data_IF_940830257919
#
_entry.id   IF_940830257919
#
_cell.length_a   1.000
_cell.length_b   1.000
_cell.length_c   1.000
_cell.angle_alpha   90.00
_cell.angle_beta   90.00
_cell.angle_gamma   90.00
#
_symmetry.space_group_name_H-M   'P 1'
#
loop_
_entity.id
_entity.type
_entity.pdbx_description
1 polymer ?
#
# COMPACT_ATOMS: atom_id res chain seq x y z
N UNK A 1 21.24 -2.91 20.68
CA UNK A 1 21.74 -3.36 19.40
C UNK A 1 22.00 -2.19 18.21
N UNK A 2 22.27 -2.38 17.11
CA UNK A 2 22.46 -1.54 15.91
C UNK A 2 21.77 -2.75 14.63
N UNK A 3 20.62 -1.44 14.53
CA UNK A 3 19.75 -1.98 13.34
C UNK A 3 20.12 -0.83 12.37
N UNK A 4 20.14 -1.90 11.29
CA UNK A 4 20.20 -1.20 9.88
C UNK A 4 19.03 -1.48 8.71
N UNK A 5 18.08 -0.49 8.57
CA UNK A 5 16.81 -0.22 7.82
C UNK A 5 17.32 0.14 7.03
N UNK A 6 16.20 -0.54 5.80
CA UNK A 6 15.89 -0.08 4.19
C UNK A 6 14.92 0.03 4.04
N UNK A 7 14.39 0.85 3.76
CA UNK A 7 13.58 1.41 3.23
C UNK A 7 13.41 2.40 1.74
N UNK A 8 12.83 2.29 0.61
CA UNK A 8 13.35 2.76 -1.29
C UNK A 8 12.27 3.42 -1.63
N UNK A 9 10.83 3.64 -0.43
CA UNK A 9 9.76 4.31 -1.09
C UNK A 9 8.87 4.90 -0.13
N UNK A 10 7.77 5.83 -0.03
CA UNK A 10 7.03 6.54 0.83
C UNK A 10 6.39 5.86 2.03
N UNK A 11 5.51 4.75 1.44
CA UNK A 11 5.32 3.83 1.91
C UNK A 11 6.26 2.62 3.17
N UNK A 12 7.23 2.38 2.29
CA UNK A 12 8.74 2.13 3.33
C UNK A 12 8.95 2.80 4.69
N UNK A 13 9.06 3.97 4.50
CA UNK A 13 9.15 5.01 5.45
C UNK A 13 8.28 5.28 6.75
N UNK A 14 6.87 5.30 6.28
CA UNK A 14 5.83 4.79 7.30
C UNK A 14 5.74 3.89 7.81
N UNK A 15 6.33 2.53 7.15
CA UNK A 15 6.34 1.38 8.03
C UNK A 15 7.62 1.00 8.97
N UNK A 16 8.61 1.86 7.95
CA UNK A 16 9.55 1.75 9.06
C UNK A 16 9.77 2.67 10.11
N UNK A 17 9.61 3.36 10.04
CA UNK A 17 9.20 4.40 11.15
C UNK A 17 8.14 3.45 12.19
N UNK A 18 7.19 2.97 12.45
CA UNK A 18 6.77 2.39 12.85
C UNK A 18 7.57 1.00 13.58
N UNK A 19 8.02 0.65 12.47
CA UNK A 19 8.78 -0.35 13.25
C UNK A 19 9.99 0.40 14.26
N UNK A 20 10.60 1.18 14.18
CA UNK A 20 11.56 1.70 14.67
C UNK A 20 10.93 2.73 16.17
N UNK A 21 9.74 2.69 15.82
CA UNK A 21 9.46 3.19 17.51
C UNK A 21 8.98 1.95 18.03
N UNK A 22 8.64 0.56 17.41
CA UNK A 22 8.36 -0.55 18.07
C UNK A 22 9.53 -1.34 18.44
N UNK A 23 10.66 -0.91 17.91
CA UNK A 23 11.87 -1.34 18.37
C UNK A 23 12.35 -0.68 19.39
N UNK A 24 12.41 0.45 19.40
CA UNK A 24 12.71 1.13 20.47
C UNK A 24 12.11 0.97 21.85
N UNK A 25 10.86 0.45 21.83
CA UNK A 25 10.16 0.31 23.21
C UNK A 25 10.34 -1.20 23.83
N UNK A 26 11.71 -1.75 22.71
CA UNK A 26 11.53 -3.35 22.96
C UNK A 26 13.17 -3.06 23.45
N UNK A 27 14.10 -2.10 22.73
CA UNK A 27 15.20 -2.20 22.84
C UNK A 27 16.10 -0.61 23.53
N UNK A 28 16.18 -0.25 24.77
CA UNK A 28 16.36 0.99 25.15
C UNK A 28 18.03 1.83 24.48
N UNK A 29 18.71 0.92 24.05
CA UNK A 29 19.87 1.21 23.57
C UNK A 29 20.26 0.92 22.15
N UNK A 30 18.77 1.01 21.39
CA UNK A 30 18.87 0.81 19.89
C UNK A 30 19.69 1.74 19.25
N UNK A 31 20.52 1.42 18.52
CA UNK A 31 21.24 2.23 17.37
C UNK A 31 20.65 1.91 16.13
N UNK A 32 20.12 2.85 15.59
CA UNK A 32 19.64 2.98 14.54
C UNK A 32 19.64 3.53 12.94
N UNK A 33 20.08 3.03 12.40
CA UNK A 33 21.04 4.01 10.89
C UNK A 33 19.75 3.56 9.73
N UNK A 34 19.35 4.27 9.10
CA UNK A 34 18.49 3.89 7.66
C UNK A 34 18.61 4.18 6.22
N UNK A 35 18.13 3.71 5.31
CA UNK A 35 17.80 4.20 4.17
C UNK A 35 16.44 4.48 4.11
N UNK A 36 15.78 5.63 4.51
CA UNK A 36 14.32 5.93 4.48
C UNK A 36 14.31 6.99 4.24
N UNK A 37 13.28 7.98 5.12
CA UNK A 37 12.87 9.16 5.08
C UNK A 37 12.47 10.22 5.95
N UNK A 38 12.15 10.86 6.18
CA UNK A 38 11.52 12.38 7.01
C UNK A 38 10.96 11.87 8.39
N UNK A 39 9.71 10.27 8.06
CA UNK A 39 9.27 9.77 9.17
C UNK A 39 10.40 8.82 9.73
N UNK A 40 10.90 8.01 9.42
CA UNK A 40 11.62 7.41 10.06
C UNK A 40 12.77 7.99 10.99
N UNK A 41 13.06 9.47 10.28
CA UNK A 41 13.92 10.06 10.74
C UNK A 41 13.72 10.72 11.85
N UNK A 42 12.26 11.20 12.09
CA UNK A 42 11.84 11.61 13.38
C UNK A 42 11.43 10.82 14.59
N UNK A 43 11.33 9.19 14.06
CA UNK A 43 11.57 8.73 15.44
C UNK A 43 13.24 7.95 15.28
N UNK A 44 13.77 8.88 15.49
CA UNK A 44 15.51 8.75 15.48
C UNK A 44 16.85 7.85 15.44
N UNK A 45 15.75 7.52 13.87
CA UNK A 45 16.79 6.71 13.07
C UNK A 45 18.23 7.73 12.19
N UNK A 46 19.06 7.53 11.87
CA UNK A 46 20.01 8.24 11.26
C UNK A 46 19.69 7.67 10.00
N UNK A 47 19.29 8.80 9.14
CA UNK A 47 19.05 9.04 7.75
C UNK A 47 20.25 8.67 6.99
N UNK A 48 20.98 7.64 6.16
CA UNK A 48 21.54 7.73 5.48
C UNK A 48 21.42 8.18 3.83
N UNK A 49 20.86 7.91 3.50
CA UNK A 49 20.28 7.98 2.35
C UNK A 49 18.81 8.45 2.22
N UNK A 50 18.20 9.40 1.12
CA UNK A 50 17.16 9.51 0.99
C UNK A 50 16.18 8.89 0.39
N UNK A 51 14.69 8.24 0.49
CA UNK A 51 14.02 7.78 -0.34
C UNK A 51 13.91 8.62 -1.91
N UNK A 52 14.00 9.42 -1.61
CA UNK A 52 13.62 10.76 -3.01
C UNK A 52 14.58 10.33 -3.69
N UNK A 53 15.80 10.29 -3.21
CA UNK A 53 16.84 9.44 -4.43
C UNK A 53 17.30 8.45 -4.60
N UNK A 54 16.10 7.52 -4.38
CA UNK A 54 15.99 6.75 -5.17
C UNK A 54 14.88 5.91 -5.90
N UNK A 55 13.87 6.66 -6.21
CA UNK A 55 12.80 6.29 -6.87
C UNK A 55 12.75 6.52 -8.33
N UNK A 56 13.65 5.51 -8.81
CA UNK A 56 13.69 5.44 -10.31
C UNK A 56 12.44 4.33 -10.67
N UNK A 57 11.59 4.79 -11.40
CA UNK A 57 10.18 3.97 -11.62
C UNK A 57 10.20 3.90 -13.20
N UNK A 58 9.95 2.72 -13.71
CA UNK A 58 9.91 2.41 -15.17
C UNK A 58 11.59 1.53 -15.69
N UNK A 59 11.22 0.68 -16.84
CA UNK A 59 12.55 0.22 -16.93
C UNK A 59 13.29 1.21 -17.93
N UNK A 60 12.70 2.13 -18.75
CA UNK A 60 13.68 3.53 -19.35
C UNK A 60 14.26 4.30 -17.79
N UNK A 61 13.56 4.11 -16.85
CA UNK A 61 14.77 5.14 -15.90
C UNK A 61 15.70 4.47 -15.26
N UNK A 62 15.29 3.42 -15.16
CA UNK A 62 16.44 2.36 -14.49
C UNK A 62 17.54 1.74 -15.79
N UNK A 63 17.17 1.88 -16.64
CA UNK A 63 18.49 1.79 -17.89
C UNK A 63 19.27 2.97 -17.73
N UNK A 64 18.45 4.03 -17.79
CA UNK A 64 18.97 5.66 -17.60
C UNK A 64 20.01 5.60 -16.88
N UNK A 65 19.73 5.27 -15.36
CA UNK A 65 20.00 5.51 -13.93
C UNK A 65 20.68 4.03 -13.52
N UNK A 66 21.31 3.32 -14.42
CA UNK A 66 21.98 1.98 -13.97
C UNK A 66 23.23 2.19 -13.29
N UNK A 67 24.13 3.14 -13.50
CA UNK A 67 25.68 3.38 -12.80
C UNK A 67 25.15 4.05 -11.46
N UNK A 68 24.15 4.69 -11.02
CA UNK A 68 23.50 5.50 -9.83
C UNK A 68 23.21 4.39 -9.12
N UNK A 69 22.45 3.53 -9.90
CA UNK A 69 22.03 2.40 -8.93
C UNK A 69 23.22 1.61 -8.33
N UNK A 70 23.95 1.17 -9.24
CA UNK A 70 25.19 0.16 -8.71
C UNK A 70 26.23 1.03 -7.79
N UNK A 71 26.16 2.43 -8.09
CA UNK A 71 26.72 3.30 -6.60
C UNK A 71 26.32 3.16 -5.45
N UNK A 72 25.21 3.51 -5.79
CA UNK A 72 23.90 3.08 -4.06
C UNK A 72 24.29 1.89 -3.83
N UNK A 73 24.10 0.69 -4.63
CA UNK A 73 24.62 -0.37 -3.82
C UNK A 73 26.04 -0.27 -3.47
N UNK A 74 26.57 -0.04 -3.88
CA UNK A 74 28.28 -0.39 -3.29
C UNK A 74 28.10 0.95 -2.19
N UNK A 75 27.69 2.13 -2.37
CA UNK A 75 27.85 3.04 -1.04
C UNK A 75 27.21 2.36 0.23
N UNK A 76 25.73 1.70 -0.27
CA UNK A 76 24.84 0.47 0.75
C UNK A 76 26.13 -0.05 1.58
N UNK A 77 26.65 -0.82 0.84
CA UNK A 77 27.63 -1.55 1.13
C UNK A 77 28.72 -1.44 2.05
N UNK A 78 29.11 -0.44 1.71
CA UNK A 78 30.59 0.39 2.67
C UNK A 78 29.87 0.66 3.54
N UNK A 79 28.90 1.15 4.05
CA UNK A 79 27.80 2.01 4.91
C UNK A 79 27.62 1.03 6.17
N UNK A 80 26.75 -0.02 5.20
CA UNK A 80 26.50 -1.25 6.34
C UNK A 80 27.68 -1.85 7.06
N UNK A 81 29.15 -2.31 6.22
CA UNK A 81 30.29 -2.71 6.91
C UNK A 81 31.05 -1.61 8.23
N UNK A 82 30.66 -0.50 7.78
CA UNK A 82 31.49 0.47 8.28
C UNK A 82 30.52 0.54 9.69
N UNK A 83 28.98 0.61 9.95
CA UNK A 83 28.27 0.63 11.22
C UNK A 83 27.77 -0.95 11.92
N UNK A 84 28.38 -2.12 10.91
CA UNK A 84 28.44 -3.07 11.59
C UNK A 84 27.03 -3.83 12.32
N UNK A 85 25.90 -3.49 11.64
CA UNK A 85 24.22 -4.35 12.12
C UNK A 85 24.32 -5.58 12.82
N UNK A 86 23.99 -5.31 14.08
CA UNK A 86 23.39 -7.01 14.66
C UNK A 86 22.07 -7.42 13.56
N UNK A 87 21.55 -6.33 13.24
CA UNK A 87 20.64 -7.06 12.42
C UNK A 87 19.64 -5.89 10.98
N UNK A 88 20.02 -6.56 9.75
CA UNK A 88 19.80 -6.47 8.55
C UNK A 88 18.48 -5.94 8.36
N UNK A 89 17.60 -5.05 8.54
CA UNK A 89 16.03 -5.08 8.10
C UNK A 89 15.71 -4.33 7.38
N UNK A 90 15.17 -5.18 5.80
CA UNK A 90 14.57 -5.07 4.52
C UNK A 90 13.58 -4.78 4.28
N UNK A 91 12.38 -3.73 4.09
CA UNK A 91 11.29 -3.10 3.95
C UNK A 91 11.11 -3.15 2.18
N UNK A 92 10.09 -4.03 2.52
CA UNK A 92 9.75 -4.23 0.63
C UNK A 92 11.05 -3.84 -0.39
N UNK A 93 10.77 -2.76 -1.61
CA UNK A 93 11.67 -2.50 -2.07
C UNK A 93 12.70 -3.76 -2.94
N UNK A 94 12.17 -4.40 -3.75
CA UNK A 94 12.63 -5.73 -3.99
C UNK A 94 13.45 -5.41 -4.96
N UNK A 95 13.60 -4.87 -5.78
CA UNK A 95 15.06 -4.87 -6.52
C UNK A 95 16.50 -4.41 -5.73
N UNK A 96 16.52 -3.49 -5.28
CA UNK A 96 17.43 -3.81 -4.19
C UNK A 96 17.95 -4.12 -3.28
N UNK A 97 17.05 -4.30 -2.41
CA UNK A 97 16.95 -4.86 -0.98
C UNK A 97 17.20 -6.40 -1.28
N UNK A 98 16.88 -7.20 -2.49
CA UNK A 98 17.40 -8.60 -2.85
C UNK A 98 18.92 -8.86 -2.73
N UNK A 99 19.67 -7.43 -3.72
CA UNK A 99 21.08 -7.48 -4.32
C UNK A 99 21.87 -7.21 -2.40
N UNK A 100 21.38 -6.39 -1.89
CA UNK A 100 21.76 -6.35 -0.43
C UNK A 100 21.69 -7.37 0.62
N UNK A 101 20.81 -8.05 0.53
CA UNK A 101 20.34 -8.98 0.94
C UNK A 101 21.42 -10.66 1.08
N UNK A 102 21.40 -10.55 -0.44
CA UNK A 102 21.99 -11.83 -1.49
C UNK A 102 23.52 -11.22 -0.35
N UNK A 103 24.33 -10.19 -0.66
CA UNK A 103 26.06 -9.82 0.25
C UNK A 103 25.83 -10.08 1.01
N UNK A 104 24.76 -9.56 2.26
CA UNK A 104 24.90 -9.37 3.68
C UNK A 104 24.77 -11.27 3.85
N UNK A 105 24.22 -11.94 3.26
CA UNK A 105 23.84 -13.32 3.86
C UNK A 105 25.35 -14.15 3.82
N UNK A 106 26.24 -13.30 3.03
CA UNK A 106 27.40 -14.10 2.40
C UNK A 106 28.69 -13.46 3.58
N UNK A 107 28.28 -12.83 4.28
CA UNK A 107 29.18 -12.13 5.24
C UNK A 107 28.68 -12.49 6.84
N UNK A 108 26.98 -13.60 6.38
CA UNK A 108 27.07 -13.74 8.15
C UNK A 108 26.02 -12.65 8.86
N UNK A 109 25.47 -11.50 8.05
CA UNK A 109 24.56 -10.72 8.96
C UNK A 109 23.51 -11.20 9.08
N UNK A 110 22.65 -11.48 10.09
CA UNK A 110 21.07 -11.32 10.54
C UNK A 110 20.42 -10.38 8.44
N UNK A 111 19.81 -11.17 8.19
CA UNK A 111 18.94 -10.49 7.10
C UNK A 111 17.44 -10.74 7.99
N UNK A 112 16.65 -9.44 7.99
CA UNK A 112 15.07 -9.79 8.34
C UNK A 112 14.15 -9.08 7.30
N UNK A 113 13.64 -9.72 6.49
CA UNK A 113 12.74 -9.20 5.23
C UNK A 113 11.54 -8.74 5.70
N UNK A 114 10.63 -7.62 5.91
CA UNK A 114 9.40 -7.16 6.19
C UNK A 114 8.90 -6.63 5.01
N UNK A 115 7.70 -7.43 4.63
CA UNK A 115 6.84 -6.85 3.44
C UNK A 115 7.77 -7.44 2.30
N UNK A 116 7.48 -8.64 1.95
CA UNK A 116 7.62 -9.61 1.14
C UNK A 116 7.59 -9.03 -0.32
N UNK A 117 8.37 -9.23 -1.17
CA UNK A 117 8.07 -8.97 -2.60
C UNK A 117 6.62 -9.79 -3.44
N UNK A 118 6.06 -9.34 -3.98
CA UNK A 118 4.19 -9.81 -4.25
C UNK A 118 4.80 -10.71 -5.48
N UNK A 119 5.78 -11.66 -4.66
CA UNK A 119 5.97 -13.33 -5.52
C UNK A 119 4.96 -14.03 -6.39
N UNK A 120 3.55 -13.85 -5.31
CA UNK A 120 2.36 -14.52 -5.06
C UNK A 120 2.03 -14.07 -6.98
N UNK A 121 1.95 -12.77 -6.96
CA UNK A 121 1.03 -11.65 -8.36
C UNK A 121 2.23 -12.24 -9.42
N UNK A 122 3.22 -12.10 -9.39
CA UNK A 122 4.28 -12.64 -10.63
C UNK A 122 5.80 -12.55 -9.94
N UNK A 123 6.45 -13.47 -10.87
CA UNK A 123 7.63 -13.64 -10.54
C UNK A 123 7.85 -14.68 -9.23
N UNK A 124 7.18 -15.75 -9.23
CA UNK A 124 7.74 -17.16 -8.32
C UNK A 124 8.63 -17.38 -7.99
N UNK A 125 9.55 -17.53 -9.10
CA UNK A 125 10.94 -17.85 -8.71
C UNK A 125 11.75 -16.95 -8.34
N UNK A 126 10.94 -15.86 -7.56
CA UNK A 126 11.75 -15.02 -6.72
C UNK A 126 11.89 -15.69 -5.06
N UNK A 127 11.04 -16.40 -4.90
CA UNK A 127 10.51 -17.29 -3.39
C UNK A 127 12.32 -18.14 -3.24
N UNK A 128 12.39 -18.83 -4.49
CA UNK A 128 14.13 -19.60 -4.16
C UNK A 128 15.16 -18.69 -3.69
N UNK A 129 15.43 -17.29 -3.86
CA UNK A 129 16.29 -16.44 -3.91
C UNK A 129 15.87 -15.41 -2.75
N UNK A 130 14.42 -15.04 -2.21
CA UNK A 130 14.23 -15.25 -0.64
C UNK A 130 14.44 -16.30 -0.02
N UNK A 131 14.04 -17.50 0.02
CA UNK A 131 14.53 -18.61 0.90
C UNK A 131 16.25 -18.51 0.69
N UNK A 132 17.26 -18.61 0.04
CA UNK A 132 18.50 -18.66 0.03
C UNK A 132 19.13 -17.10 0.65
N UNK A 133 18.82 -16.28 0.72
CA UNK A 133 19.42 -14.77 0.73
C UNK A 133 18.34 -14.08 2.28
N UNK A 134 17.70 -14.57 2.99
CA UNK A 134 17.01 -13.86 4.19
C UNK A 134 16.96 -15.10 4.75
N UNK A 135 17.46 -14.65 6.38
CA UNK A 135 17.04 -15.16 7.48
C UNK A 135 15.82 -15.42 8.10
N UNK A 136 15.31 -14.65 8.20
CA UNK A 136 13.48 -14.23 8.44
C UNK A 136 12.61 -13.37 7.68
N UNK A 137 11.04 -14.18 7.41
CA UNK A 137 10.71 -13.51 6.78
C UNK A 137 9.22 -12.90 7.19
N UNK A 138 8.92 -12.34 7.19
CA UNK A 138 7.78 -11.64 7.71
C UNK A 138 6.71 -10.66 6.91
N UNK A 139 5.55 -11.41 6.45
CA UNK A 139 4.08 -11.12 5.76
C UNK A 139 3.07 -10.24 6.28
N UNK A 140 2.63 -10.14 5.60
CA UNK A 140 1.07 -8.59 5.78
C UNK A 140 -0.01 -8.90 5.22
N UNK A 141 -0.11 -10.49 4.24
CA UNK A 141 -1.28 -10.45 3.98
C UNK A 141 -1.86 -11.90 4.18
N UNK A 142 -2.84 -12.35 4.28
CA UNK A 142 -2.91 -13.94 5.23
C UNK A 142 -2.74 -15.05 4.06
N UNK A 143 -2.97 -14.92 3.11
CA UNK A 143 -2.86 -15.59 1.60
C UNK A 143 -1.28 -16.12 1.21
N UNK A 144 -0.24 -14.93 1.69
CA UNK A 144 0.78 -15.35 1.57
C UNK A 144 1.17 -16.26 2.27
N UNK A 145 0.33 -16.71 3.64
CA UNK A 145 1.11 -18.12 4.25
C UNK A 145 0.57 -19.27 3.31
N UNK A 146 -0.22 -19.58 2.87
CA UNK A 146 -0.54 -20.86 2.10
C UNK A 146 0.37 -20.47 1.10
N UNK A 147 0.80 -19.61 0.44
CA UNK A 147 1.87 -19.87 -0.72
C UNK A 147 3.22 -19.89 -0.09
N UNK A 148 3.36 -19.28 0.51
CA UNK A 148 4.66 -19.03 0.99
C UNK A 148 5.24 -20.50 1.76
N UNK A 149 4.18 -21.37 2.52
CA UNK A 149 4.48 -22.71 3.19
C UNK A 149 3.79 -23.17 2.98
N UNK A 150 2.54 -23.46 2.26
CA UNK A 150 2.05 -24.53 1.79
C UNK A 150 2.67 -25.19 0.33
N UNK A 151 2.83 -23.98 -0.40
CA UNK A 151 3.02 -24.49 -1.86
C UNK A 151 5.04 -24.43 -1.95
N UNK A 152 5.24 -23.80 -1.40
CA UNK A 152 6.60 -23.38 -1.21
C UNK A 152 7.71 -24.01 -0.20
N UNK A 153 7.49 -24.19 1.04
CA UNK A 153 7.76 -25.18 1.81
C UNK A 153 9.12 -24.02 2.61
N UNK A 154 8.37 -23.03 2.59
CA UNK A 154 9.22 -21.68 2.90
C UNK A 154 8.32 -20.89 4.39
N UNK A 155 8.98 -21.01 5.18
CA UNK A 155 8.78 -20.67 6.49
C UNK A 155 9.07 -19.20 6.60
N UNK A 156 7.66 -18.55 6.72
CA UNK A 156 7.28 -17.17 7.24
C UNK A 156 6.39 -16.70 8.30
N UNK A 157 6.88 -15.47 8.80
CA UNK A 157 5.83 -15.01 10.07
C UNK A 157 5.05 -14.35 9.44
N UNK A 158 3.28 -14.53 9.51
CA UNK A 158 2.54 -13.57 9.53
C UNK A 158 2.36 -12.63 10.64
N UNK A 159 2.64 -11.48 10.25
CA UNK A 159 2.49 -10.04 11.36
C UNK A 159 1.57 -9.54 11.50
N UNK A 160 0.33 -9.49 10.37
CA UNK A 160 -0.70 -8.89 9.98
C UNK A 160 -0.49 -7.56 9.64
N UNK A 161 -1.59 -6.40 8.43
CA UNK A 161 -0.77 -5.83 7.87
C UNK A 161 -0.79 -3.98 8.68
N UNK A 162 0.12 -3.52 8.21
CA UNK A 162 0.53 -2.20 8.98
C UNK A 162 -0.34 -1.10 9.08
N UNK A 163 -1.17 -1.47 7.81
CA UNK A 163 -2.28 -0.40 7.47
C UNK A 163 -3.37 -0.02 8.90
N UNK A 164 -3.49 -1.19 9.33
CA UNK A 164 -4.56 -1.14 10.13
C UNK A 164 -3.82 -0.36 11.51
N UNK A 165 -2.50 -0.33 11.70
CA UNK A 165 -2.04 0.42 12.89
C UNK A 165 -2.10 1.91 12.57
N UNK A 166 -2.11 2.24 10.91
CA UNK A 166 -1.54 3.42 10.69
C UNK A 166 -3.53 4.18 10.95
N UNK A 167 -4.08 3.73 10.66
CA UNK A 167 -5.67 3.98 10.28
C UNK A 167 -5.93 4.30 11.89
N UNK A 168 -5.80 3.55 12.73
CA UNK A 168 -6.17 3.78 14.16
C UNK A 168 -4.94 5.00 14.57
N UNK A 169 -3.86 5.12 14.15
CA UNK A 169 -3.07 6.13 14.36
C UNK A 169 -3.76 7.56 14.37
N UNK A 170 -4.34 7.43 13.06
CA UNK A 170 -5.24 9.12 12.13
C UNK A 170 -5.84 9.49 13.54
N UNK A 171 -5.96 11.27 13.78
CA UNK A 171 -6.80 11.47 14.44
C UNK A 171 -8.54 11.26 14.25
N UNK A 172 -9.31 11.68 15.05
CA UNK A 172 -10.45 11.58 14.56
C UNK A 172 -11.24 13.39 14.10
N UNK A 173 -12.00 12.53 12.72
CA UNK A 173 -12.01 13.76 11.62
C UNK A 173 -13.44 14.58 12.55
N UNK A 174 -13.32 15.55 12.57
CA UNK A 174 -14.72 16.93 13.50
C UNK A 174 -15.48 16.75 12.04
N UNK A 175 -16.04 15.50 11.73
CA UNK A 175 -17.08 15.59 10.52
C UNK A 175 -17.56 16.72 9.47
N UNK A 176 -18.26 17.30 10.61
CA UNK A 176 -19.31 18.59 10.48
C UNK A 176 -18.29 19.72 10.38
N UNK A 177 -17.19 19.88 10.70
CA UNK A 177 -16.46 20.99 10.47
C UNK A 177 -15.71 20.69 8.65
N UNK A 178 -15.82 18.95 8.63
CA UNK A 178 -15.19 18.92 7.60
C UNK A 178 -16.08 19.12 5.89
N UNK A 179 -17.65 18.90 6.31
CA UNK A 179 -18.29 19.04 5.85
C UNK A 179 -18.96 20.35 5.50
N UNK A 180 -18.46 21.47 6.38
CA UNK A 180 -18.78 22.59 6.20
C UNK A 180 -18.00 23.26 5.75
N UNK A 181 -16.29 23.05 5.81
CA UNK A 181 -15.33 23.34 4.21
C UNK A 181 -15.45 23.52 3.51
N UNK A 182 -16.31 22.55 2.61
CA UNK A 182 -16.64 21.72 1.50
C UNK A 182 -17.91 22.39 1.09
N UNK A 183 -18.95 23.24 2.09
CA UNK A 183 -20.16 24.00 1.15
C UNK A 183 -21.55 22.59 1.67
N UNK A 184 -21.41 21.48 2.23
CA UNK A 184 -21.95 19.87 1.97
C UNK A 184 -22.98 20.53 3.45
N UNK A 185 -24.31 20.28 3.13
CA UNK A 185 -25.01 19.94 4.63
C UNK A 185 -25.00 18.51 4.90
N UNK A 186 -25.24 18.77 6.46
CA UNK A 186 -24.82 17.11 7.33
C UNK A 186 -25.69 15.78 6.57
N UNK A 187 -26.89 16.58 6.06
CA UNK A 187 -27.65 15.52 5.81
C UNK A 187 -27.32 14.61 4.16
N UNK A 188 -26.34 15.73 3.71
CA UNK A 188 -26.43 15.59 1.86
C UNK A 188 -25.38 14.26 1.87
N UNK A 189 -25.82 13.20 1.40
CA UNK A 189 -24.93 12.25 1.04
C UNK A 189 -23.76 12.74 -0.35
N UNK A 190 -22.68 11.88 0.49
CA UNK A 190 -21.44 12.02 -0.27
C UNK A 190 -20.95 10.53 -1.32
N UNK A 191 -20.52 10.99 -2.15
CA UNK A 191 -19.69 9.62 -3.19
C UNK A 191 -18.47 10.14 -3.19
N UNK A 192 -17.47 9.42 -2.57
CA UNK A 192 -16.01 9.40 -2.51
C UNK A 192 -15.55 8.87 -3.97
N UNK A 193 -14.53 9.90 -5.09
CA UNK A 193 -14.34 9.66 -5.91
C UNK A 193 -12.35 9.41 -6.09
N UNK A 194 -11.86 7.61 -5.99
CA UNK A 194 -10.42 8.10 -5.98
C UNK A 194 -10.03 7.22 -6.64
N UNK A 195 -9.39 8.34 -7.78
CA UNK A 195 -9.22 8.29 -9.74
C UNK A 195 -8.03 7.42 -9.46
N UNK A 196 -6.93 7.52 -8.75
CA UNK A 196 -5.54 6.71 -8.40
C UNK A 196 -4.63 8.20 -8.05
N UNK A 197 -3.55 7.85 -7.70
CA UNK A 197 -2.29 8.62 -7.94
C UNK A 197 -1.04 8.90 -8.69
N UNK A 198 -1.51 8.32 -10.23
CA UNK A 198 -0.75 8.79 -11.46
C UNK A 198 -1.27 9.21 -12.46
N UNK A 199 -0.79 10.55 -12.87
CA UNK A 199 -1.20 10.45 -14.38
C UNK A 199 -2.06 9.64 -15.13
N UNK A 200 -1.56 8.41 -15.22
CA UNK A 200 -2.18 7.94 -16.12
C UNK A 200 -3.28 6.89 -15.95
N UNK A 201 -3.23 6.84 -14.72
CA UNK A 201 -4.53 6.56 -13.96
C UNK A 201 -5.52 7.45 -14.17
N UNK A 202 -5.85 8.83 -13.29
CA UNK A 202 -6.54 9.94 -13.37
C UNK A 202 -7.32 10.09 -15.20
N UNK A 203 -6.07 10.06 -15.33
CA UNK A 203 -6.94 10.45 -17.29
C UNK A 203 -7.54 9.30 -17.21
N UNK A 204 -7.81 7.93 -17.49
CA UNK A 204 -8.75 6.72 -17.85
C UNK A 204 -9.22 6.89 -16.75
N UNK A 205 -9.37 6.66 -15.87
CA UNK A 205 -10.80 6.34 -14.62
C UNK A 205 -11.50 7.69 -14.32
N UNK A 206 -10.55 9.26 -14.08
CA UNK A 206 -11.51 9.76 -13.72
C UNK A 206 -12.63 10.07 -14.68
N UNK A 207 -12.65 10.26 -15.83
CA UNK A 207 -13.91 10.62 -16.97
C UNK A 207 -14.75 9.43 -16.68
N UNK A 208 -14.28 8.21 -16.41
CA UNK A 208 -15.19 7.17 -16.28
C UNK A 208 -16.31 7.71 -14.65
N UNK A 209 -15.41 7.67 -13.85
CA UNK A 209 -16.18 8.16 -12.30
C UNK A 209 -16.96 9.27 -12.56
N UNK A 210 -16.95 10.70 -13.30
CA UNK A 210 -17.45 11.36 -13.61
C UNK A 210 -18.76 11.57 -14.43
N UNK A 211 -18.41 10.24 -15.39
CA UNK A 211 -19.90 10.14 -16.47
C UNK A 211 -20.61 9.70 -15.25
N UNK A 212 -20.85 9.34 -14.37
CA UNK A 212 -22.53 9.04 -13.52
C UNK A 212 -22.95 10.24 -12.73
N UNK A 213 -22.24 10.91 -12.26
CA UNK A 213 -22.56 12.02 -11.78
C UNK A 213 -24.38 12.76 -12.04
N UNK A 214 -24.39 12.52 -13.09
CA UNK A 214 -25.93 13.24 -13.22
C UNK A 214 -26.87 11.92 -12.75
N UNK A 215 -26.17 10.79 -13.25
CA UNK A 215 -27.48 9.76 -12.44
C UNK A 215 -27.74 9.45 -11.09
N UNK A 216 -26.92 10.51 -10.22
CA UNK A 216 -26.95 10.29 -9.03
C UNK A 216 -26.82 11.89 -8.48
N UNK A 217 -28.06 12.66 -8.71
CA UNK A 217 -28.36 14.29 -8.53
C UNK A 217 -28.71 14.63 -6.97
N UNK A 218 -28.95 13.21 -5.57
CA UNK A 218 -29.00 13.31 -4.57
C UNK A 218 -27.42 13.37 -4.12
N UNK A 219 -26.85 13.01 -4.62
CA UNK A 219 -25.64 12.79 -3.81
C UNK A 219 -24.51 13.87 -4.29
N UNK A 220 -23.43 14.80 -3.23
CA UNK A 220 -22.31 15.28 -3.66
C UNK A 220 -21.02 14.24 -3.78
N UNK A 221 -20.69 14.44 -4.82
CA UNK A 221 -19.47 13.80 -5.36
C UNK A 221 -18.09 14.76 -4.83
N UNK A 222 -16.99 13.78 -4.60
CA UNK A 222 -15.81 14.79 -3.96
C UNK A 222 -14.90 13.87 -4.31
N UNK A 223 -14.06 14.21 -5.16
CA UNK A 223 -12.02 13.88 -5.97
C UNK A 223 -11.38 14.05 -4.52
N UNK A 224 -10.69 12.57 -4.12
CA UNK A 224 -9.81 12.80 -3.30
C UNK A 224 -8.74 12.48 -4.11
N UNK A 225 -7.92 13.95 -4.13
CA UNK A 225 -6.70 14.12 -5.01
C UNK A 225 -5.59 14.45 -4.09
N UNK A 226 -4.05 14.36 -4.65
CA UNK A 226 -2.53 13.67 -4.36
C UNK A 226 -1.84 15.31 -4.89
N UNK A 227 -1.03 15.85 -4.01
CA UNK A 227 -0.10 16.92 -4.20
C UNK A 227 0.69 16.55 -5.41
N UNK A 228 1.24 15.34 -5.71
CA UNK A 228 1.85 15.07 -6.64
C UNK A 228 1.14 15.35 -8.06
N UNK A 229 -0.09 15.20 -8.37
CA UNK A 229 -0.62 15.50 -9.62
C UNK A 229 -1.44 17.19 -9.18
N UNK A 230 -0.95 17.73 -10.23
CA UNK A 230 -1.79 19.46 -10.62
C UNK A 230 -3.36 19.21 -10.27
N UNK A 231 -3.65 19.80 -9.75
CA UNK A 231 -5.56 20.16 -9.45
C UNK A 231 -6.32 20.47 -10.22
N UNK A 232 -5.66 20.90 -11.46
CA UNK A 232 -6.48 21.43 -13.06
C UNK A 232 -6.57 19.91 -13.70
N UNK A 233 -5.28 18.93 -13.41
CA UNK A 233 -5.98 17.61 -14.03
C UNK A 233 -6.97 17.14 -13.69
N UNK A 234 -7.67 16.81 -12.29
CA UNK A 234 -8.83 16.42 -11.68
C UNK A 234 -10.03 17.20 -12.29
N UNK A 235 -10.02 19.02 -12.01
CA UNK A 235 -10.96 19.85 -12.49
C UNK A 235 -11.06 19.76 -13.90
N UNK A 236 -9.94 18.96 -14.99
CA UNK A 236 -10.63 18.80 -16.15
C UNK A 236 -11.54 18.00 -16.76
N UNK A 237 -11.59 16.60 -15.89
CA UNK A 237 -12.19 15.64 -15.73
C UNK A 237 -13.89 15.76 -15.22
N UNK A 238 -13.79 16.63 -13.83
CA UNK A 238 -14.52 16.71 -13.36
C UNK A 238 -14.95 18.52 -12.70
N UNK A 239 -15.39 18.97 -13.63
CA UNK A 239 -15.30 20.50 -13.21
C UNK A 239 -16.34 21.14 -12.35
N UNK A 240 -17.22 20.66 -11.82
CA UNK A 240 -18.19 20.39 -10.46
C UNK A 240 -18.21 20.52 -9.80
N UNK A 241 -16.88 19.23 -9.44
CA UNK A 241 -16.97 18.26 -8.71
C UNK A 241 -15.87 19.01 -7.11
N UNK A 242 -15.56 18.65 -6.21
CA UNK A 242 -14.84 19.51 -5.28
C UNK A 242 -13.72 18.82 -5.11
N UNK A 243 -12.12 19.07 -5.50
CA UNK A 243 -11.29 17.89 -5.11
C UNK A 243 -10.82 18.67 -3.94
N UNK A 244 -10.08 17.66 -3.28
CA UNK A 244 -9.68 17.60 -1.71
C UNK A 244 -8.15 17.41 -1.89
N UNK A 245 -7.49 17.72 -1.59
CA UNK A 245 -5.89 17.10 -1.74
C UNK A 245 -5.53 16.62 -0.35
N UNK A 246 -4.63 15.43 -0.90
CA UNK A 246 -3.86 14.99 0.73
C UNK A 246 -4.40 14.64 2.05
N UNK A 247 -6.13 14.87 1.88
CA UNK A 247 -6.87 14.22 2.52
C UNK A 247 -7.78 12.85 2.34
N UNK A 248 -7.28 11.82 2.24
CA UNK A 248 -7.99 10.95 1.46
C UNK A 248 -8.99 10.06 2.52
N UNK A 249 -8.80 9.90 3.60
CA UNK A 249 -8.95 9.62 4.80
C UNK A 249 -10.54 10.35 5.23
N UNK A 250 -10.31 11.83 5.01
CA UNK A 250 -11.37 12.88 5.76
C UNK A 250 -12.37 12.62 4.79
N UNK A 251 -11.77 12.07 3.45
CA UNK A 251 -13.21 12.40 2.17
C UNK A 251 -13.93 10.89 2.49
N UNK A 252 -12.95 10.14 2.29
CA UNK A 252 -14.14 8.97 3.12
C UNK A 252 -14.65 8.95 3.74
N UNK A 253 -14.41 9.17 5.19
CA UNK A 253 -14.95 9.17 6.19
C UNK A 253 -16.08 9.85 6.12
N UNK A 254 -16.19 11.00 5.57
CA UNK A 254 -17.81 11.45 4.97
C UNK A 254 -18.16 10.75 3.95
N UNK A 255 -17.93 9.85 3.35
CA UNK A 255 -18.79 9.37 2.24
C UNK A 255 -19.41 8.12 2.54
N UNK A 256 -20.77 7.63 1.80
CA UNK A 256 -21.42 6.79 1.89
C UNK A 256 -21.00 5.55 1.60
N UNK A 257 -20.12 5.87 0.03
CA UNK A 257 -19.78 4.83 -0.73
C UNK A 257 -18.87 5.54 -1.70
N UNK A 258 -17.58 4.84 -1.80
CA UNK A 258 -16.25 5.41 -2.65
C UNK A 258 -16.19 4.56 -4.00
N UNK A 259 -16.04 5.12 -4.92
CA UNK A 259 -15.26 4.60 -6.76
C UNK A 259 -14.13 4.45 -6.39
N UNK A 260 -13.27 3.66 -6.61
CA UNK A 260 -12.03 3.60 -6.56
C UNK A 260 -10.82 2.82 -7.35
N UNK A 261 -10.11 3.54 -7.37
CA UNK A 261 -8.45 2.74 -8.83
C UNK A 261 -8.23 1.71 -7.78
N UNK A 262 -7.86 0.41 -8.50
CA UNK A 262 -7.23 -0.49 -7.74
C UNK A 262 -6.24 -0.16 -7.60
N UNK A 263 -5.62 -0.30 -6.31
CA UNK A 263 -4.29 -0.14 -5.32
C UNK A 263 -4.93 -0.67 -3.93
N UNK A 264 -3.62 -0.29 -3.08
CA UNK A 264 -3.86 0.22 -1.41
C UNK A 264 -4.93 0.81 -0.84
N UNK A 265 -5.86 1.76 -1.39
CA UNK A 265 -6.53 2.54 -1.37
C UNK A 265 -7.53 1.94 -1.41
N UNK A 266 -7.81 0.70 -1.94
CA UNK A 266 -8.91 -0.16 -1.90
C UNK A 266 -9.34 -0.94 -0.63
N UNK A 267 -7.94 -0.94 -0.14
CA UNK A 267 -7.87 -1.66 1.24
C UNK A 267 -8.03 -0.74 2.58
N UNK A 268 -7.39 0.62 2.16
CA UNK A 268 -8.04 1.69 2.78
C UNK A 268 -9.54 1.87 3.38
N UNK A 269 -10.39 1.98 2.32
CA UNK A 269 -11.54 2.11 2.27
C UNK A 269 -12.31 0.98 3.01
N UNK A 270 -11.70 -0.27 2.52
CA UNK A 270 -12.65 -1.62 3.04
C UNK A 270 -12.39 -1.28 4.99
N UNK A 271 -10.95 -0.80 5.25
CA UNK A 271 -11.01 -0.89 6.59
C UNK A 271 -11.34 0.23 7.31
N UNK A 272 -11.72 1.34 6.92
CA UNK A 272 -12.74 2.59 7.17
C UNK A 272 -14.27 2.11 7.06
N UNK A 273 -14.67 1.43 6.66
CA UNK A 273 -16.15 0.31 6.37
C UNK A 273 -16.44 1.36 5.26
N UNK A 274 -16.26 1.53 4.72
CA UNK A 274 -17.32 2.67 3.43
C UNK A 274 -17.06 1.79 2.30
N UNK A 275 -18.39 1.17 1.92
CA UNK A 275 -18.40 0.29 1.04
C UNK A 275 -17.88 0.92 -0.79
N UNK A 276 -17.48 -0.27 -1.13
CA UNK A 276 -16.57 0.63 -2.22
C UNK A 276 -16.99 -0.16 -3.94
N UNK A 277 -17.06 0.53 -5.45
CA UNK A 277 -16.46 0.06 -6.36
C UNK A 277 -15.07 0.07 -6.91
N UNK A 278 -14.45 -0.96 -7.75
CA UNK A 278 -12.78 -0.93 -7.69
C UNK A 278 -12.90 -0.52 -8.95
N UNK A 279 -12.82 0.35 -9.65
CA UNK A 279 -12.30 0.64 -11.18
C UNK A 279 -10.70 0.18 -11.44
N UNK A 280 -10.85 -0.77 -12.87
CA UNK A 280 -9.39 -0.52 -13.08
C UNK A 280 -9.19 -0.62 -14.69
N UNK A 281 -8.62 0.76 -15.17
CA UNK A 281 -8.00 0.72 -16.57
C UNK A 281 -6.72 1.09 -16.76
N UNK A 282 -6.46 0.54 -17.80
CA UNK A 282 -4.86 0.63 -18.57
C UNK A 282 -4.85 0.73 -19.81
N UNK A 283 -3.84 0.45 -20.65
CA UNK A 283 -3.24 0.84 -21.95
C UNK A 283 -3.62 -0.92 -22.69
N UNK A 284 -4.69 -1.41 -23.78
CA UNK A 284 -4.78 -2.26 -24.13
C UNK A 284 -3.27 -3.34 -24.22
N UNK A 285 -2.27 -2.47 -24.46
CA UNK A 285 -1.12 -3.73 -24.54
C UNK A 285 -0.45 -3.38 -23.20
N UNK A 286 -0.78 -2.93 -22.33
CA UNK A 286 -0.37 -3.38 -20.91
C UNK A 286 -1.09 -3.88 -20.30
N UNK A 287 -2.59 -4.54 -20.33
CA UNK A 287 -3.03 -4.86 -20.20
C UNK A 287 -2.93 -6.29 -20.58
N UNK A 288 -3.28 -6.61 -21.83
CA UNK A 288 -3.14 -7.94 -22.43
C UNK A 288 -1.76 -8.49 -22.28
N UNK A 289 -0.23 -7.60 -21.66
CA UNK A 289 0.90 -7.88 -21.04
C UNK A 289 0.75 -8.96 -19.53
N UNK A 290 0.07 -7.53 -18.99
CA UNK A 290 -0.39 -8.34 -17.76
C UNK A 290 -1.02 -9.13 -17.22
N UNK A 291 -2.22 -9.09 -17.67
CA UNK A 291 -3.10 -10.95 -18.72
C UNK A 291 -2.31 -12.16 -18.44
N UNK A 292 -1.25 -11.79 -19.13
CA UNK A 292 -0.68 -13.32 -19.58
C UNK A 292 0.60 -13.52 -18.26
N UNK A 293 1.09 -12.25 -17.12
CA UNK A 293 2.06 -12.84 -16.32
C UNK A 293 1.34 -12.98 -15.47
N UNK A 294 0.68 -12.53 -14.94
CA UNK A 294 -0.35 -11.94 -13.56
C UNK A 294 -1.64 -13.00 -13.49
N UNK A 295 -1.23 -13.93 -12.48
CA UNK A 295 -2.53 -14.94 -12.86
C UNK A 295 -3.37 -15.08 -11.32
N UNK A 296 -4.04 -14.19 -10.96
CA UNK A 296 -4.71 -13.82 -10.52
C UNK A 296 -5.97 -13.55 -10.47
N UNK A 297 -7.16 -14.27 -9.29
CA UNK A 297 -8.56 -13.60 -10.00
C UNK A 297 -9.26 -12.94 -9.63
N UNK A 298 -8.48 -11.92 -9.01
CA UNK A 298 -8.62 -10.52 -8.43
C UNK A 298 -7.70 -9.64 -8.59
N UNK A 299 -8.23 -8.04 -9.02
CA UNK A 299 -7.07 -7.36 -8.70
C UNK A 299 -7.40 -5.78 -7.49
N UNK A 300 -8.70 -6.12 -7.13
CA UNK A 300 -8.18 -5.66 -5.43
C UNK A 300 -7.37 -6.24 -4.47
N UNK A 301 -6.76 -5.80 -3.56
CA UNK A 301 -6.35 -6.09 -2.63
C UNK A 301 -7.98 -7.04 -1.44
N UNK A 302 -8.17 -6.39 -1.52
CA UNK A 302 -9.60 -6.53 -0.82
C UNK A 302 -10.50 -7.90 -1.24
N UNK A 303 -10.67 -7.80 -2.05
CA UNK A 303 -11.30 -9.54 -2.92
C UNK A 303 -10.17 -10.88 -2.96
N UNK A 304 -8.80 -10.18 -3.40
CA UNK A 304 -7.69 -10.84 -3.40
C UNK A 304 -7.80 -11.22 -1.54
N UNK A 305 -7.78 -10.97 -0.78
CA UNK A 305 -7.73 -11.56 0.62
C UNK A 305 -9.03 -11.57 1.45
N UNK A 306 -9.82 -11.30 0.89
CA UNK A 306 -11.50 -11.86 0.99
C UNK A 306 -11.93 -13.79 0.06
N UNK A 307 -10.60 -13.80 -0.45
CA UNK A 307 -10.67 -14.80 -1.40
C UNK A 307 -12.24 -15.55 -2.20
N UNK A 308 -13.06 -14.13 -2.33
CA UNK A 308 -13.97 -14.50 -3.27
C UNK A 308 -14.43 -12.69 -3.51
N UNK A 309 -15.13 -12.78 -4.31
CA UNK A 309 -16.07 -10.88 -5.16
C UNK A 309 -17.01 -10.46 -3.97
N UNK A 310 -15.88 -10.08 -3.08
CA UNK A 310 -16.47 -8.91 -2.15
C UNK A 310 -17.07 -7.83 -2.66
N UNK A 311 -16.39 -7.12 -3.09
CA UNK A 311 -16.42 -5.67 -3.81
C UNK A 311 -16.63 -5.90 -5.81
N UNK A 312 -17.75 -5.26 -5.93
CA UNK A 312 -17.83 -5.35 -7.56
C UNK A 312 -16.04 -4.65 -8.65
N UNK A 313 -15.43 -5.58 -9.19
CA UNK A 313 -14.26 -4.81 -9.87
C UNK A 313 -14.73 -4.66 -11.39
N UNK A 314 -14.55 -3.87 -12.35
CA UNK A 314 -15.13 -2.92 -13.12
C UNK A 314 -13.48 -2.65 -13.80
N UNK A 315 -13.32 -3.47 -14.62
CA UNK A 315 -11.87 -3.70 -15.57
C UNK A 315 -12.13 -3.47 -17.01
N UNK A 316 -10.98 -2.90 -17.53
CA UNK A 316 -11.27 -1.89 -18.49
C UNK A 316 -12.22 -1.83 -19.41
N UNK A 317 -12.56 -2.73 -20.35
CA UNK A 317 -14.22 -2.41 -21.03
C UNK A 317 -15.30 -2.63 -19.98
N UNK A 318 -14.82 -2.77 -19.16
CA UNK A 318 -16.12 -3.53 -17.90
C UNK A 318 -16.44 -1.60 -17.11
N UNK A 319 -15.01 -1.31 -17.14
CA UNK A 319 -15.16 0.63 -16.37
C UNK A 319 -15.81 1.11 -17.34
N UNK A 320 -16.77 1.55 -17.79
CA UNK A 320 -18.06 2.25 -18.33
C UNK A 320 -19.20 2.73 -17.55
N UNK A 321 -19.65 3.68 -18.24
CA UNK A 321 -20.72 4.45 -17.36
C UNK A 321 -22.07 3.45 -16.98
N UNK A 322 -22.45 2.43 -17.78
CA UNK A 322 -23.56 1.69 -17.59
C UNK A 322 -23.13 0.75 -16.48
N UNK A 323 -22.25 0.49 -16.10
CA UNK A 323 -21.78 -0.70 -15.57
C UNK A 323 -21.29 -0.07 -14.38
N UNK A 324 -21.20 1.18 -14.07
CA UNK A 324 -20.68 1.99 -13.02
C UNK A 324 -21.91 2.08 -11.96
N UNK A 325 -22.55 3.03 -13.22
CA UNK A 325 -24.12 3.24 -12.42
C UNK A 325 -24.89 2.09 -12.04
N UNK A 326 -25.03 1.15 -12.60
CA UNK A 326 -25.71 0.00 -11.59
C UNK A 326 -24.84 -0.77 -10.53
N UNK A 327 -23.48 -0.75 -10.30
CA UNK A 327 -22.89 -1.11 -9.20
C UNK A 327 -22.66 -0.32 -8.30
N UNK A 328 -22.88 1.46 -8.61
CA UNK A 328 -23.53 2.10 -7.64
C UNK A 328 -24.87 2.10 -6.83
N UNK A 329 -26.12 1.32 -7.77
CA UNK A 329 -27.12 1.32 -7.19
C UNK A 329 -27.29 0.10 -6.18
N UNK A 330 -26.23 -0.93 -6.71
CA UNK A 330 -26.55 -2.51 -5.78
C UNK A 330 -26.32 -2.26 -5.10
N UNK A 331 -24.92 -1.08 -4.38
CA UNK A 331 -24.29 -0.80 -3.22
C UNK A 331 -24.58 0.14 -2.63
N UNK A 332 -25.66 0.62 -3.20
CA UNK A 332 -26.25 1.97 -2.02
C UNK A 332 -27.49 1.46 -1.63
N UNK A 333 -28.19 0.36 -1.93
CA UNK A 333 -28.84 -0.67 -1.71
C UNK A 333 -28.87 -1.28 -0.04
N UNK A 334 -29.63 -0.96 0.77
CA UNK A 334 -29.40 -1.67 1.92
C UNK A 334 -28.85 -3.05 2.16
N UNK A 335 -30.02 -3.99 0.98
CA UNK A 335 -28.88 -5.63 1.24
C UNK A 335 -27.49 -5.18 0.51
N UNK A 336 -26.92 -4.98 -0.50
CA UNK A 336 -25.78 -4.46 -1.23
C UNK A 336 -24.92 -3.87 -0.17
N UNK A 337 -25.28 -2.79 0.32
CA UNK A 337 -24.38 -2.22 1.37
C UNK A 337 -24.27 -2.88 2.71
N UNK A 338 -25.24 -3.47 3.30
CA UNK A 338 -24.90 -5.07 4.56
C UNK A 338 -24.18 -5.94 3.93
N UNK A 339 -24.53 -6.23 2.89
CA UNK A 339 -23.39 -7.82 2.36
C UNK A 339 -22.00 -6.93 1.98
N UNK A 340 -21.55 -5.78 1.61
CA UNK A 340 -20.20 -5.53 1.68
C UNK A 340 -19.47 -4.94 3.12
N UNK A 341 -20.50 -4.66 4.23
CA UNK A 341 -19.80 -4.35 5.23
C UNK A 341 -19.59 -5.66 6.09
N UNK A 342 -20.97 -6.91 5.96
CA UNK A 342 -20.57 -7.84 6.87
C UNK A 342 -19.16 -8.31 5.77
N UNK A 343 -18.85 -8.58 5.15
CA UNK A 343 -17.56 -9.18 4.40
C UNK A 343 -16.37 -8.35 4.59
N UNK A 344 -16.39 -7.21 5.25
CA UNK A 344 -15.39 -6.34 5.31
C UNK A 344 -15.13 -6.81 7.36
N UNK A 345 -16.25 -6.58 8.19
CA UNK A 345 -15.49 -7.72 9.21
C UNK A 345 -14.47 -8.57 9.02
N UNK A 346 -14.97 -9.17 8.09
CA UNK A 346 -14.59 -10.73 8.04
C UNK A 346 -13.17 -10.67 7.33
N UNK A 347 -12.65 -9.56 7.06
CA UNK A 347 -11.59 -9.20 5.84
C UNK A 347 -10.67 -8.58 7.16
N UNK A 348 -10.94 -7.57 8.23
CA UNK A 348 -10.43 -7.19 9.07
C UNK A 348 -9.99 -8.42 10.24
N UNK A 349 -10.74 -9.41 10.39
CA UNK A 349 -10.47 -9.85 11.32
C UNK A 349 -9.20 -11.29 10.40
N UNK A 350 -9.28 -11.52 9.04
CA UNK A 350 -8.26 -12.18 8.62
C UNK A 350 -7.07 -11.13 8.36
N UNK A 351 -6.93 -9.98 8.46
CA UNK A 351 -5.80 -9.43 8.07
C UNK A 351 -4.91 -9.13 9.90
N UNK A 352 -5.70 -9.73 10.86
CA UNK A 352 -4.45 -10.20 12.10
C UNK A 352 -5.06 -9.02 12.87
N UNK A 353 -5.82 -7.79 13.02
CA UNK A 353 -6.13 -6.92 14.12
C UNK A 353 -4.50 -5.64 14.13
N UNK A 354 -4.53 -4.89 15.24
CA UNK A 354 -3.64 -3.93 15.36
C UNK A 354 -2.30 -4.83 16.06
N UNK A 355 -1.32 -4.02 16.16
CA UNK A 355 0.24 -4.34 16.29
C UNK A 355 1.28 -4.88 15.60
N UNK A 356 0.71 -5.07 14.48
CA UNK A 356 1.88 -5.56 13.24
C UNK A 356 3.29 -5.03 13.15
N UNK A 357 3.58 -3.73 13.48
CA UNK A 357 4.89 -2.95 13.79
C UNK A 357 5.11 -3.94 15.06
N UNK A 358 4.90 -3.76 15.97
CA UNK A 358 5.09 -4.52 17.41
C UNK A 358 5.15 -6.13 17.48
N UNK A 359 4.37 -6.66 16.72
CA UNK A 359 4.72 -8.24 16.33
C UNK A 359 6.62 -8.24 15.57
N UNK A 360 6.37 -7.33 14.69
CA UNK A 360 7.88 -7.62 13.40
C UNK A 360 9.43 -7.08 14.53
N UNK A 361 8.87 -5.99 15.42
CA UNK A 361 9.65 -5.58 16.28
C UNK A 361 10.23 -6.38 17.53
N UNK A 362 9.41 -7.53 17.68
CA UNK A 362 9.40 -8.68 19.19
C UNK A 362 10.54 -9.87 18.62
N UNK A 363 9.87 -10.36 17.35
CA UNK A 363 10.41 -11.18 16.58
C UNK A 363 12.18 -10.47 16.22
N UNK A 364 12.15 -9.48 15.46
CA UNK A 364 13.52 -9.18 15.39
C UNK A 364 14.41 -9.26 16.71
N UNK A 365 14.10 -8.54 17.76
CA UNK A 365 14.62 -8.47 18.78
C UNK A 365 15.06 -9.80 19.26
N UNK A 366 13.86 -10.74 19.46
CA UNK A 366 14.30 -11.87 20.24
C UNK A 366 15.28 -12.93 19.30
N UNK A 367 15.05 -12.87 17.85
CA UNK A 367 16.31 -13.27 16.78
C UNK A 367 17.44 -12.79 16.50
N UNK A 368 17.86 -11.97 17.39
CA UNK A 368 18.59 -10.83 17.60
C UNK A 368 19.50 -10.95 18.56
N UNK A 369 18.52 -11.50 19.43
CA UNK A 369 19.86 -11.99 20.88
C UNK A 369 19.58 -13.35 20.94
N UNK A 370 19.23 -14.16 19.90
CA UNK A 370 19.14 -15.66 20.14
C UNK A 370 20.78 -15.89 19.63
#
# INVERSE_FOLDING_TARGET
MRYYLIAGEASGDLHGANLIAALQQKDDSAVLRAWGGNKMQQQGAQIVKHYKHLAFMGFWEVLKNIRTILANVSFCKKDILNFKPDALVLIDYPGFNMIIAKWATKLGIPVHYYILPQAWAWKENRVKKLAKHTNFRYVILPFEVDFFEQKHKLSIDFVGHPLIDELFAIPDLKEDAFRAQLGIPNNQKVIALLPGSRKQEINKILPVMASVIDAFPNHRFVVAGTSNIDKSLYQRFAPNVDVVMDRTYDVLRIAQVAIVTSGTATLETALLKIPQIVCYKTSPLSFAIAKRIVKLPFVSLVNLIAGRLLVQELIQKDCNAFALTDALQDVLSPTGRKKVLSGYDDLIQKLGGRGASEKVANLIYKRTHA
#
